data_IF_123361400789
#
_entry.id   IF_123361400789
#
_cell.length_a   1.000
_cell.length_b   1.000
_cell.length_c   1.000
_cell.angle_alpha   90.00
_cell.angle_beta   90.00
_cell.angle_gamma   90.00
#
_symmetry.space_group_name_H-M   'P 1'
#
loop_
_entity.id
_entity.type
_entity.pdbx_description
1 polymer ?
#
# COMPACT_ATOMS: atom_id res chain seq x y z
N UNK A 1 2.32 17.99 -71.89
CA UNK A 1 2.85 19.13 -70.24
C UNK A 1 3.07 18.22 -69.31
N UNK A 2 3.87 18.34 -68.66
CA UNK A 2 4.79 17.63 -68.05
C UNK A 2 4.60 18.26 -66.52
N UNK A 3 3.80 17.32 -65.76
CA UNK A 3 4.09 17.55 -64.27
C UNK A 3 5.08 17.75 -63.19
N UNK A 4 5.25 18.39 -62.09
CA UNK A 4 6.68 18.11 -61.46
C UNK A 4 6.23 17.84 -60.49
N UNK A 5 6.85 16.32 -60.08
CA UNK A 5 7.00 15.51 -59.09
C UNK A 5 7.48 15.97 -57.46
N UNK A 6 6.96 16.51 -56.68
CA UNK A 6 7.64 16.81 -55.01
C UNK A 6 8.44 15.53 -54.82
N UNK A 7 9.46 15.65 -54.38
CA UNK A 7 10.25 14.89 -53.53
C UNK A 7 9.96 15.31 -52.45
N UNK A 8 9.44 15.05 -51.08
CA UNK A 8 9.46 14.75 -49.55
C UNK A 8 10.81 14.71 -49.73
N UNK A 9 11.77 15.19 -49.02
CA UNK A 9 12.46 15.12 -47.89
C UNK A 9 12.53 14.50 -46.72
N UNK A 10 12.56 13.47 -46.19
CA UNK A 10 12.25 13.16 -44.63
C UNK A 10 13.90 12.94 -43.93
N UNK A 11 13.64 14.39 -43.02
CA UNK A 11 15.65 14.44 -42.53
C UNK A 11 15.07 13.89 -41.32
N UNK A 12 15.98 13.03 -40.97
CA UNK A 12 16.24 11.98 -39.72
C UNK A 12 16.54 13.01 -38.78
N UNK A 13 16.08 13.52 -37.98
CA UNK A 13 16.74 14.23 -36.63
C UNK A 13 17.42 12.85 -35.84
N UNK A 14 18.75 13.08 -35.32
CA UNK A 14 19.03 11.88 -34.43
C UNK A 14 18.61 12.51 -33.06
N UNK A 15 17.73 11.91 -32.45
CA UNK A 15 17.65 11.93 -31.14
C UNK A 15 18.47 11.43 -30.29
N UNK A 16 19.51 12.79 -29.67
CA UNK A 16 20.27 13.18 -28.61
C UNK A 16 19.72 12.35 -27.43
N UNK A 17 20.01 11.13 -27.00
CA UNK A 17 20.28 11.18 -25.71
C UNK A 17 21.36 11.56 -24.43
N UNK A 18 20.35 13.08 -23.89
CA UNK A 18 21.49 13.17 -23.29
C UNK A 18 21.77 12.26 -21.83
N UNK A 19 22.56 11.90 -21.88
CA UNK A 19 23.41 11.15 -20.93
C UNK A 19 23.84 12.24 -19.53
N UNK A 20 22.89 12.16 -18.63
CA UNK A 20 23.28 13.13 -17.44
C UNK A 20 24.17 12.21 -16.83
N UNK A 21 25.62 12.56 -17.11
CA UNK A 21 26.38 11.75 -16.35
C UNK A 21 26.37 12.85 -15.33
N UNK A 22 26.62 12.33 -13.80
CA UNK A 22 27.41 13.35 -12.77
C UNK A 22 28.68 13.56 -12.63
N UNK A 23 28.98 14.48 -13.41
CA UNK A 23 30.05 14.73 -12.96
C UNK A 23 30.36 15.60 -11.65
N UNK A 24 31.26 14.80 -10.68
CA UNK A 24 31.55 15.58 -9.40
C UNK A 24 32.12 17.01 -10.07
N UNK A 25 31.35 17.94 -9.77
CA UNK A 25 31.91 19.65 -9.91
C UNK A 25 33.07 19.37 -8.60
N UNK A 26 34.31 19.61 -8.98
CA UNK A 26 35.31 19.74 -7.73
C UNK A 26 35.42 21.16 -7.59
N UNK A 27 34.80 21.66 -6.71
CA UNK A 27 34.53 22.96 -6.18
C UNK A 27 36.23 23.33 -5.48
N UNK A 28 36.46 24.59 -6.42
CA UNK A 28 38.15 25.20 -6.36
C UNK A 28 37.81 25.95 -5.18
N UNK A 29 37.24 25.72 -4.05
CA UNK A 29 37.59 26.74 -3.16
C UNK A 29 37.62 25.61 -2.00
N UNK A 30 39.26 25.63 -1.41
CA UNK A 30 40.04 24.81 -0.88
C UNK A 30 39.67 24.84 0.62
N UNK A 31 38.21 24.16 0.96
CA UNK A 31 37.76 23.87 2.65
C UNK A 31 37.54 21.98 2.47
N UNK A 32 38.43 21.72 3.01
CA UNK A 32 38.47 20.24 2.75
C UNK A 32 37.37 19.73 3.50
N UNK A 33 36.11 19.89 3.69
CA UNK A 33 35.37 19.54 3.89
C UNK A 33 35.04 18.25 2.53
N UNK A 34 35.28 16.93 3.40
CA UNK A 34 35.09 15.70 2.67
C UNK A 34 34.17 15.43 2.60
N UNK A 35 33.00 15.67 2.13
CA UNK A 35 31.37 15.03 2.43
C UNK A 35 31.58 13.49 2.85
N UNK A 36 30.74 12.92 3.74
CA UNK A 36 30.62 11.60 3.92
C UNK A 36 30.14 10.62 2.70
N UNK A 37 30.99 9.78 2.33
CA UNK A 37 30.65 9.31 1.20
C UNK A 37 28.90 8.92 1.46
N UNK A 38 28.00 9.35 0.22
CA UNK A 38 26.33 8.74 -0.13
C UNK A 38 26.49 6.98 0.85
N UNK A 39 26.01 6.84 1.25
CA UNK A 39 25.66 5.51 2.00
C UNK A 39 25.44 4.57 0.31
N UNK A 40 26.52 3.86 0.29
CA UNK A 40 26.36 2.84 -0.73
C UNK A 40 25.29 1.44 -0.38
N UNK A 41 23.96 1.51 -1.26
CA UNK A 41 23.14 0.74 -0.73
C UNK A 41 23.58 -0.61 -1.08
N UNK A 42 23.20 -1.57 -0.54
CA UNK A 42 23.84 -3.14 -0.53
C UNK A 42 23.50 -3.86 -2.32
N UNK A 43 24.33 -3.62 -3.29
CA UNK A 43 23.32 -4.71 -4.06
C UNK A 43 23.79 -5.68 -4.39
N UNK A 44 24.03 -6.43 -3.41
CA UNK A 44 23.93 -7.98 -3.15
C UNK A 44 22.84 -8.64 -2.80
N UNK A 45 21.42 -7.63 -2.42
CA UNK A 45 20.77 -7.72 -2.33
C UNK A 45 20.00 -8.48 -3.36
N UNK A 46 19.28 -9.35 -3.86
CA UNK A 46 18.31 -9.70 -5.44
C UNK A 46 17.25 -8.72 -5.03
N UNK A 47 16.86 -8.59 -5.93
CA UNK A 47 15.88 -7.45 -6.37
C UNK A 47 14.20 -8.30 -5.85
N UNK A 48 13.14 -7.76 -4.76
CA UNK A 48 12.52 -8.21 -4.44
C UNK A 48 11.03 -7.79 -4.54
N UNK A 49 10.05 -8.72 -5.45
CA UNK A 49 8.55 -8.34 -5.66
C UNK A 49 8.27 -8.92 -4.26
N UNK A 50 7.12 -7.91 -3.71
CA UNK A 50 6.15 -8.36 -3.00
C UNK A 50 4.91 -8.09 -3.80
N UNK A 51 4.11 -9.22 -3.29
CA UNK A 51 3.22 -9.44 -3.48
C UNK A 51 2.33 -9.79 -2.50
N UNK A 52 0.83 -8.49 -2.51
CA UNK A 52 -0.38 -8.52 -1.47
C UNK A 52 -1.45 -9.43 -1.39
N UNK A 53 -1.89 -9.36 -0.86
CA UNK A 53 -3.28 -10.71 -0.47
C UNK A 53 -4.80 -10.09 -0.96
N UNK A 54 -5.78 -10.66 -0.82
CA UNK A 54 -6.98 -10.15 -1.01
C UNK A 54 -7.06 -9.18 -0.43
N UNK A 55 -8.11 -7.96 -1.43
CA UNK A 55 -8.11 -6.57 -0.87
C UNK A 55 -7.39 -5.80 -0.54
N UNK A 56 -5.80 -6.16 -0.66
CA UNK A 56 -5.13 -5.31 -0.64
C UNK A 56 -4.41 -5.03 -1.80
N UNK A 57 -3.19 -3.79 -1.45
CA UNK A 57 -2.56 -3.33 -3.03
C UNK A 57 -1.10 -3.26 -2.23
N UNK A 58 0.20 -2.65 -3.01
CA UNK A 58 1.10 -2.79 -2.63
C UNK A 58 1.52 -2.06 -1.44
N UNK A 59 1.27 -0.64 -0.21
CA UNK A 59 1.17 -0.26 0.55
C UNK A 59 0.98 -1.52 1.97
N UNK A 60 0.76 -2.40 1.38
CA UNK A 60 0.47 -3.71 2.65
C UNK A 60 2.31 -3.96 3.61
N UNK A 61 3.26 -3.62 1.77
CA UNK A 61 4.32 -3.70 2.36
C UNK A 61 5.18 -2.67 2.27
N UNK A 62 4.52 -1.69 2.76
CA UNK A 62 5.38 -0.33 3.05
C UNK A 62 6.45 -0.47 4.48
N UNK A 63 5.88 -1.17 5.50
CA UNK A 63 6.53 -1.78 7.06
C UNK A 63 7.39 -2.45 6.44
N UNK A 64 7.97 -3.81 5.52
CA UNK A 64 9.39 -4.29 5.48
C UNK A 64 9.91 -3.54 4.39
N UNK A 65 9.40 -2.55 3.17
CA UNK A 65 10.10 -2.22 2.54
C UNK A 65 10.97 -0.61 3.08
N UNK A 66 10.18 -0.34 4.35
CA UNK A 66 10.92 0.68 5.23
C UNK A 66 12.10 0.32 6.35
N UNK A 67 11.59 -1.00 6.75
CA UNK A 67 12.95 -2.17 6.92
C UNK A 67 13.97 -2.30 6.50
N UNK A 68 13.59 -2.91 4.94
CA UNK A 68 14.58 -3.19 4.11
C UNK A 68 15.96 -1.81 3.63
N UNK A 69 15.15 -0.51 3.33
CA UNK A 69 15.64 0.56 3.30
C UNK A 69 16.80 0.91 4.70
N UNK A 70 16.25 0.40 5.26
CA UNK A 70 17.04 1.23 7.15
C UNK A 70 17.90 -0.46 6.99
N UNK A 71 18.34 -1.64 6.73
CA UNK A 71 18.94 -2.25 6.00
C UNK A 71 19.69 -2.25 4.86
N UNK A 72 20.00 -1.04 4.66
CA UNK A 72 21.18 -0.81 3.56
C UNK A 72 20.82 -1.53 2.39
N UNK A 73 19.11 -1.62 1.51
CA UNK A 73 18.69 -1.94 0.60
C UNK A 73 18.60 -0.88 0.01
N UNK A 74 18.69 -1.36 -1.33
CA UNK A 74 18.84 -0.25 -2.77
C UNK A 74 17.20 -0.44 -3.06
N UNK A 75 16.84 1.24 -3.13
CA UNK A 75 15.16 1.71 -3.28
C UNK A 75 14.80 0.33 -4.64
N UNK A 76 15.69 0.82 -5.44
CA UNK A 76 15.70 0.63 -6.70
C UNK A 76 15.56 -0.86 -7.40
N UNK A 77 15.56 -1.71 -6.12
CA UNK A 77 15.79 -3.27 -5.64
C UNK A 77 14.26 -3.75 -5.37
N UNK A 78 13.60 -2.81 -4.64
CA UNK A 78 12.25 -3.47 -4.07
C UNK A 78 10.90 -2.76 -4.53
N UNK A 79 10.33 -3.75 -4.79
CA UNK A 79 9.07 -3.53 -5.77
C UNK A 79 7.76 -4.00 -5.02
N UNK A 80 6.39 -3.59 -5.07
CA UNK A 80 5.53 -3.91 -5.01
C UNK A 80 4.70 -3.83 -5.93
N UNK A 81 4.16 -5.44 -6.34
CA UNK A 81 2.94 -5.49 -7.53
C UNK A 81 1.68 -5.79 -6.65
N UNK A 82 1.08 -4.84 -7.82
CA UNK A 82 -0.63 -4.49 -7.46
C UNK A 82 -1.19 -5.37 -8.43
N UNK A 83 -2.13 -5.83 -7.90
CA UNK A 83 -3.10 -7.32 -8.96
C UNK A 83 -4.62 -7.21 -8.25
N UNK A 84 -5.19 -7.31 -8.98
CA UNK A 84 -6.94 -7.55 -8.99
C UNK A 84 -6.90 -8.59 -8.17
N UNK A 85 -7.18 -8.60 -6.96
CA UNK A 85 -7.29 -9.87 -5.96
C UNK A 85 -8.82 -10.31 -5.96
N UNK A 86 -9.45 -9.20 -6.57
CA UNK A 86 -11.10 -9.59 -6.46
C UNK A 86 -11.51 -10.16 -7.59
N UNK A 87 -10.47 -10.41 -8.60
CA UNK A 87 -11.22 -11.46 -10.03
C UNK A 87 -10.28 -12.70 -9.28
N UNK A 88 -11.14 -13.42 -10.33
CA UNK A 88 -11.02 -14.87 -10.18
C UNK A 88 -10.18 -15.22 -11.36
N UNK A 89 -9.87 -14.87 -12.55
CA UNK A 89 -9.06 -15.28 -13.49
C UNK A 89 -7.60 -14.52 -13.37
N UNK A 90 -7.25 -15.47 -12.75
CA UNK A 90 -5.26 -15.01 -12.35
C UNK A 90 -4.75 -14.69 -13.83
N UNK A 91 -5.31 -15.22 -15.07
CA UNK A 91 -4.18 -14.94 -16.10
C UNK A 91 -3.66 -13.76 -16.74
N UNK A 92 -4.38 -12.65 -16.62
CA UNK A 92 -4.13 -11.36 -16.79
C UNK A 92 -2.55 -10.93 -15.54
N UNK A 93 -2.78 -11.26 -14.38
CA UNK A 93 -2.29 -10.91 -13.25
C UNK A 93 -1.11 -11.76 -13.37
N UNK A 94 -0.74 -13.02 -13.80
CA UNK A 94 0.30 -14.24 -14.11
C UNK A 94 1.11 -13.27 -14.99
N UNK A 95 0.52 -13.16 -16.16
CA UNK A 95 1.04 -12.19 -17.23
C UNK A 95 1.67 -10.59 -16.77
N UNK A 96 1.21 -10.08 -15.74
CA UNK A 96 1.41 -8.79 -15.79
C UNK A 96 2.90 -8.93 -14.09
N UNK A 97 2.78 -9.87 -13.63
CA UNK A 97 3.89 -10.27 -12.65
C UNK A 97 4.80 -10.55 -13.70
N UNK A 98 4.72 -11.32 -14.61
CA UNK A 98 5.70 -12.45 -15.28
C UNK A 98 6.19 -10.72 -15.97
N UNK A 99 5.99 -9.66 -16.46
CA UNK A 99 6.28 -8.75 -17.52
C UNK A 99 7.06 -8.22 -16.59
N UNK A 100 6.68 -7.44 -14.81
CA UNK A 100 7.26 -6.93 -13.81
C UNK A 100 8.27 -7.55 -14.07
N UNK A 101 8.62 -9.00 -13.58
CA UNK A 101 9.68 -9.79 -12.97
C UNK A 101 10.94 -9.73 -14.48
N UNK A 102 10.38 -9.52 -15.57
CA UNK A 102 11.30 -9.11 -16.64
C UNK A 102 12.03 -7.41 -16.84
N UNK A 103 10.75 -6.71 -16.21
CA UNK A 103 11.49 -5.43 -15.92
C UNK A 103 12.45 -5.23 -15.20
N UNK A 104 12.34 -6.27 -13.88
CA UNK A 104 13.12 -5.47 -12.68
C UNK A 104 14.42 -6.32 -12.91
N UNK A 105 14.49 -7.38 -13.84
CA UNK A 105 15.97 -8.33 -14.01
C UNK A 105 16.54 -7.33 -14.72
N UNK A 106 15.69 -6.86 -16.01
CA UNK A 106 16.38 -5.55 -16.84
C UNK A 106 16.90 -4.42 -16.39
N UNK A 107 16.17 -3.93 -15.38
CA UNK A 107 16.61 -2.79 -14.60
C UNK A 107 17.94 -3.03 -13.58
N UNK A 108 17.77 -3.64 -12.84
CA UNK A 108 19.19 -4.37 -12.17
C UNK A 108 19.52 -5.23 -12.64
N UNK A 109 19.78 -6.09 -13.51
CA UNK A 109 21.09 -6.80 -14.17
C UNK A 109 21.16 -8.16 -13.49
N UNK A 110 20.27 -8.00 -12.47
CA UNK A 110 19.73 -9.62 -11.84
C UNK A 110 19.51 -10.52 -12.65
N UNK A 111 19.87 -11.75 -12.80
CA UNK A 111 19.37 -12.91 -13.36
C UNK A 111 18.18 -13.71 -12.97
N UNK A 112 18.08 -13.05 -11.26
CA UNK A 112 17.00 -13.51 -10.80
C UNK A 112 16.41 -12.97 -9.80
N UNK A 113 15.24 -12.93 -9.75
CA UNK A 113 14.03 -12.24 -8.49
C UNK A 113 14.06 -13.21 -7.06
N UNK A 114 13.67 -11.99 -6.00
CA UNK A 114 13.18 -12.82 -5.11
C UNK A 114 11.88 -12.19 -4.54
N UNK A 115 10.41 -13.61 -4.67
CA UNK A 115 9.40 -13.00 -4.23
C UNK A 115 9.13 -12.78 -2.87
N UNK A 116 8.05 -12.12 -3.03
CA UNK A 116 7.35 -12.48 -1.28
C UNK A 116 6.10 -12.26 -1.08
N UNK A 117 5.41 -13.29 -0.74
CA UNK A 117 3.77 -13.39 -1.45
C UNK A 117 2.89 -13.43 -0.30
N UNK A 118 1.81 -12.80 -0.02
CA UNK A 118 1.16 -12.67 1.54
C UNK A 118 0.00 -13.48 0.62
N UNK A 119 -0.83 -14.49 1.79
CA UNK A 119 -2.27 -14.81 1.50
C UNK A 119 -2.46 -14.98 0.23
N UNK A 120 -3.33 -14.21 -0.42
CA UNK A 120 -3.90 -14.63 -1.66
C UNK A 120 -2.58 -14.42 -2.52
N UNK A 121 -1.61 -13.84 -2.81
CA UNK A 121 -0.59 -13.17 -3.57
C UNK A 121 0.51 -14.61 -3.26
N UNK A 122 0.30 -15.35 -1.74
CA UNK A 122 1.11 -16.29 -1.57
C UNK A 122 0.66 -17.69 -2.81
N UNK A 123 -0.15 -17.58 -2.90
CA UNK A 123 -1.22 -18.39 -3.86
C UNK A 123 -0.83 -18.03 -5.53
N UNK A 124 -1.20 -16.62 -5.60
CA UNK A 124 -0.49 -16.22 -7.12
C UNK A 124 0.99 -16.62 -6.95
N UNK A 125 1.96 -16.38 -6.28
CA UNK A 125 3.09 -16.85 -6.33
C UNK A 125 3.40 -18.43 -7.37
N UNK A 126 2.97 -19.06 -6.13
CA UNK A 126 2.84 -20.78 -5.94
C UNK A 126 2.51 -21.08 -7.41
N UNK A 127 1.38 -20.33 -7.84
CA UNK A 127 0.92 -20.53 -9.57
C UNK A 127 1.74 -20.20 -10.64
N UNK A 128 2.06 -18.56 -10.62
CA UNK A 128 3.49 -18.39 -11.37
C UNK A 128 4.51 -19.16 -11.53
N UNK A 129 5.27 -20.02 -10.05
CA UNK A 129 6.39 -20.29 -10.04
C UNK A 129 5.86 -22.05 -10.43
N UNK A 130 5.06 -22.45 -11.08
CA UNK A 130 4.27 -23.89 -11.19
C UNK A 130 4.85 -24.03 -12.93
N UNK A 131 4.76 -22.76 -13.91
CA UNK A 131 5.37 -22.40 -15.31
C UNK A 131 7.37 -22.96 -14.90
N UNK A 132 7.72 -23.65 -15.41
CA UNK A 132 9.29 -23.91 -15.47
C UNK A 132 10.11 -22.83 -16.18
N UNK A 133 9.15 -21.64 -16.83
CA UNK A 133 10.19 -20.77 -17.59
C UNK A 133 10.34 -19.53 -16.42
N UNK A 134 8.78 -19.43 -15.82
CA UNK A 134 8.98 -18.23 -14.61
C UNK A 134 9.99 -19.36 -13.62
N UNK A 135 9.44 -19.74 -13.04
CA UNK A 135 10.11 -20.60 -12.23
C UNK A 135 11.62 -20.79 -12.10
N UNK A 136 11.91 -20.19 -13.14
CA UNK A 136 13.62 -19.84 -13.42
C UNK A 136 14.28 -19.07 -13.27
N UNK A 137 13.12 -17.73 -13.43
CA UNK A 137 13.24 -16.31 -12.95
C UNK A 137 13.70 -15.85 -11.93
N UNK A 138 13.41 -17.02 -10.46
CA UNK A 138 13.02 -16.83 -9.13
C UNK A 138 14.12 -17.37 -8.15
N UNK A 139 14.88 -17.04 -7.86
CA UNK A 139 16.04 -17.22 -6.69
C UNK A 139 15.24 -18.07 -5.07
N UNK A 140 14.74 -17.15 -4.48
CA UNK A 140 14.08 -17.29 -3.29
C UNK A 140 12.23 -16.75 -3.21
N UNK A 141 11.74 -17.48 -2.32
CA UNK A 141 10.72 -17.17 -2.18
C UNK A 141 10.16 -17.18 -0.36
N UNK A 142 9.04 -16.30 -0.25
CA UNK A 142 8.99 -15.87 1.32
C UNK A 142 7.23 -16.29 1.15
N UNK A 143 7.07 -17.25 1.62
CA UNK A 143 5.44 -17.78 1.68
C UNK A 143 4.90 -17.29 3.36
N UNK A 144 4.03 -15.87 3.46
CA UNK A 144 3.37 -15.45 4.54
C UNK A 144 2.19 -15.60 4.23
N UNK A 145 1.72 -16.08 5.85
CA UNK A 145 0.13 -15.82 6.28
C UNK A 145 -0.67 -16.43 5.00
N UNK A 146 -0.40 -17.34 4.33
CA UNK A 146 -1.11 -18.40 3.48
C UNK A 146 -1.16 -19.94 3.58
N UNK A 147 -1.99 -20.40 2.63
CA UNK A 147 -2.65 -21.75 2.61
C UNK A 147 -1.13 -22.57 2.62
N UNK A 148 -1.60 -24.04 3.33
CA UNK A 148 -0.06 -24.68 3.35
C UNK A 148 -0.18 -25.66 2.27
N UNK A 149 0.83 -25.87 1.91
CA UNK A 149 1.11 -26.59 0.56
C UNK A 149 1.93 -27.72 0.78
N UNK A 150 2.09 -28.81 0.05
CA UNK A 150 2.79 -30.00 0.48
C UNK A 150 3.87 -29.81 0.29
N UNK A 151 4.53 -28.70 -0.83
CA UNK A 151 5.69 -29.29 -1.51
C UNK A 151 6.32 -27.78 -2.01
N UNK A 152 7.87 -27.28 -1.72
CA UNK A 152 7.87 -26.48 -2.36
C UNK A 152 7.72 -26.11 -4.02
N UNK A 153 7.63 -25.04 -4.44
CA UNK A 153 7.39 -24.19 -5.42
C UNK A 153 8.23 -24.99 -6.08
N UNK A 154 7.83 -24.69 -7.61
CA UNK A 154 9.11 -24.64 -8.83
C UNK A 154 8.71 -26.24 -9.23
N UNK A 155 9.35 -26.51 -10.66
CA UNK A 155 9.24 -27.87 -11.17
C UNK A 155 9.89 -29.00 -10.65
N UNK A 156 9.59 -30.34 -10.40
CA UNK A 156 10.14 -31.50 -9.75
C UNK A 156 11.90 -31.56 -9.28
N UNK A 157 12.75 -30.98 -10.28
CA UNK A 157 13.84 -30.75 -10.24
C UNK A 157 14.50 -29.64 -10.13
N UNK A 158 13.64 -28.68 -10.43
CA UNK A 158 14.59 -27.65 -9.29
C UNK A 158 13.86 -26.79 -8.64
N UNK A 159 13.02 -27.13 -7.43
CA UNK A 159 12.53 -26.45 -6.11
C UNK A 159 13.32 -25.10 -5.95
N UNK A 160 12.25 -23.99 -5.31
CA UNK A 160 12.66 -23.09 -5.05
C UNK A 160 12.77 -22.87 -3.57
N UNK A 161 14.18 -22.51 -3.30
CA UNK A 161 14.19 -22.66 -1.49
C UNK A 161 13.07 -21.51 -1.11
N UNK A 162 12.72 -22.04 0.00
CA UNK A 162 11.48 -21.17 0.13
C UNK A 162 11.41 -20.85 1.79
N UNK A 163 11.29 -19.90 2.40
CA UNK A 163 10.79 -19.11 3.92
C UNK A 163 9.56 -19.38 3.59
N UNK A 164 8.71 -20.12 5.12
CA UNK A 164 7.61 -20.30 4.93
C UNK A 164 7.14 -19.77 6.30
N UNK A 165 6.38 -18.69 6.08
CA UNK A 165 6.12 -17.81 7.53
C UNK A 165 4.62 -17.88 8.04
N UNK A 166 4.65 -17.99 9.55
CA UNK A 166 2.82 -18.52 9.61
C UNK A 166 2.09 -18.23 11.15
N UNK A 167 1.43 -17.99 11.48
CA UNK A 167 0.78 -17.38 12.53
C UNK A 167 -0.37 -18.41 13.07
N UNK A 168 -0.09 -19.40 14.19
CA UNK A 168 -1.23 -20.19 14.66
C UNK A 168 -2.74 -19.55 14.95
N UNK A 169 -2.35 -18.11 15.32
CA UNK A 169 -3.77 -17.41 15.77
C UNK A 169 -4.73 -16.21 14.30
N UNK A 170 -3.61 -17.02 12.97
CA UNK A 170 -4.22 -16.42 12.01
C UNK A 170 -5.56 -17.35 11.74
N UNK A 171 -7.29 -16.61 11.80
CA UNK A 171 -7.85 -16.79 11.59
C UNK A 171 -8.63 -16.79 10.38
N UNK A 172 -7.81 -16.35 9.54
CA UNK A 172 -8.57 -16.12 7.69
C UNK A 172 -8.00 -17.42 7.26
N UNK A 173 -6.85 -18.55 7.14
CA UNK A 173 -6.46 -19.00 6.94
C UNK A 173 -6.43 -21.05 7.77
N UNK A 174 -7.43 -21.26 7.24
CA UNK A 174 -7.67 -22.42 8.33
C UNK A 174 -6.65 -23.85 8.05
N UNK A 175 -6.02 -24.05 7.12
CA UNK A 175 -4.92 -24.78 6.54
C UNK A 175 -3.51 -24.48 6.83
N UNK A 176 -3.25 -23.98 7.54
CA UNK A 176 -1.82 -23.50 8.33
C UNK A 176 -1.26 -24.14 8.29
N UNK A 177 -0.06 -23.90 8.57
CA UNK A 177 1.99 -25.07 8.93
C UNK A 177 2.86 -24.86 8.63
N UNK A 178 3.74 -25.91 9.17
CA UNK A 178 4.84 -26.27 7.77
C UNK A 178 4.26 -26.58 6.78
N UNK A 179 5.71 -26.26 5.87
CA UNK A 179 5.90 -26.53 4.35
C UNK A 179 7.15 -27.81 4.08
N UNK A 180 6.93 -28.87 4.03
CA UNK A 180 7.84 -30.32 3.54
C UNK A 180 9.00 -29.84 2.92
N UNK A 181 10.21 -28.86 3.56
CA UNK A 181 11.45 -28.47 2.31
C UNK A 181 11.95 -26.98 2.95
N UNK A 182 10.53 -26.63 3.34
CA UNK A 182 10.79 -25.15 3.59
C UNK A 182 11.63 -24.52 4.87
N UNK A 183 12.43 -23.46 5.41
CA UNK A 183 12.72 -22.62 6.21
C UNK A 183 11.17 -22.43 6.82
N UNK A 184 10.66 -23.72 7.99
CA UNK A 184 9.37 -22.69 8.41
C UNK A 184 9.64 -21.98 9.50
N UNK A 185 9.31 -20.71 10.01
CA UNK A 185 8.55 -19.57 11.15
C UNK A 185 7.37 -19.68 11.61
N UNK A 186 6.80 -19.82 12.85
CA UNK A 186 5.88 -19.60 13.06
C UNK A 186 5.34 -18.28 14.27
N UNK A 187 4.97 -17.11 14.07
CA UNK A 187 4.48 -16.14 15.52
C UNK A 187 3.38 -16.03 16.00
N UNK A 188 3.20 -16.68 17.05
CA UNK A 188 2.11 -16.78 17.89
C UNK A 188 1.26 -15.15 18.21
N UNK A 189 0.26 -14.94 18.06
CA UNK A 189 -0.57 -13.75 18.54
C UNK A 189 -0.42 -12.73 17.46
N UNK A 190 -0.24 -12.95 16.13
CA UNK A 190 -0.05 -12.69 15.18
C UNK A 190 -1.68 -12.67 14.49
N UNK A 191 -2.38 -11.56 14.07
CA UNK A 191 -3.49 -11.65 13.06
C UNK A 191 -3.21 -12.05 11.65
N UNK A 192 -4.09 -12.09 10.26
CA UNK A 192 -3.66 -12.29 9.35
C UNK A 192 -3.05 -10.79 8.26
N UNK A 193 -2.85 -9.83 8.76
CA UNK A 193 -2.16 -8.91 8.51
C UNK A 193 -0.85 -8.66 9.29
N UNK A 194 -0.99 -8.54 10.29
CA UNK A 194 0.38 -8.56 11.41
C UNK A 194 1.93 -9.71 10.53
N UNK A 195 0.96 -10.81 10.41
CA UNK A 195 2.19 -12.01 9.98
C UNK A 195 2.34 -11.35 8.24
N UNK A 196 2.17 -10.24 7.76
CA UNK A 196 2.95 -10.04 6.54
C UNK A 196 3.76 -8.33 7.24
N UNK A 197 3.56 -7.45 7.81
CA UNK A 197 3.64 -6.54 8.65
C UNK A 197 5.00 -6.12 9.53
N UNK A 198 5.05 -7.30 10.83
CA UNK A 198 5.16 -7.54 12.06
C UNK A 198 6.86 -7.36 11.43
N UNK A 199 7.64 -6.88 12.61
CA UNK A 199 9.71 -6.95 12.41
C UNK A 199 9.61 -8.52 12.84
N UNK A 200 9.34 -9.51 13.64
CA UNK A 200 9.54 -10.57 12.98
C UNK A 200 9.92 -11.28 11.72
N UNK A 201 8.51 -11.12 10.81
CA UNK A 201 8.51 -11.82 9.88
C UNK A 201 8.96 -10.67 8.66
N UNK A 202 9.78 -9.40 8.88
CA UNK A 202 10.81 -9.11 8.40
C UNK A 202 11.68 -9.85 9.01
N UNK A 203 12.41 -9.34 9.68
CA UNK A 203 13.87 -10.46 10.40
C UNK A 203 13.48 -11.78 9.43
N UNK A 204 12.82 -13.07 9.68
CA UNK A 204 12.45 -14.24 8.76
C UNK A 204 12.65 -14.05 7.28
N UNK A 205 12.18 -13.24 6.69
CA UNK A 205 12.47 -12.50 5.39
C UNK A 205 14.43 -12.36 5.09
N UNK A 206 14.39 -10.82 5.50
CA UNK A 206 15.79 -10.91 5.66
C UNK A 206 16.72 -11.66 6.07
N UNK A 207 16.73 -12.49 6.59
CA UNK A 207 17.51 -13.94 6.89
C UNK A 207 17.38 -14.60 5.61
N UNK A 208 16.25 -14.98 5.51
CA UNK A 208 16.20 -16.03 4.44
C UNK A 208 16.92 -15.64 2.86
N UNK A 209 16.50 -14.33 2.81
CA UNK A 209 17.28 -13.34 1.35
C UNK A 209 18.53 -12.67 1.50
N UNK A 210 19.30 -12.67 2.50
CA UNK A 210 20.40 -11.84 2.73
C UNK A 210 21.49 -13.28 3.41
N UNK A 211 20.84 -13.94 3.71
CA UNK A 211 21.51 -15.37 4.60
C UNK A 211 22.77 -14.50 5.89
N UNK A 212 21.91 -13.74 6.12
CA UNK A 212 22.59 -13.24 8.04
C UNK A 212 21.16 -12.19 8.69
N UNK A 213 21.09 -11.93 9.49
CA UNK A 213 20.09 -11.64 10.62
C UNK A 213 19.77 -9.56 9.86
N UNK A 214 19.42 -8.66 10.31
CA UNK A 214 19.10 -7.58 10.08
C UNK A 214 19.46 -7.14 11.16
N UNK A 215 20.24 -5.48 10.67
CA UNK A 215 20.84 -4.94 11.94
C UNK A 215 19.94 -3.69 12.81
N UNK A 216 18.49 -3.90 12.02
CA UNK A 216 17.93 -2.58 12.40
C UNK A 216 16.17 -3.51 12.60
N UNK A 217 15.70 -3.81 13.15
CA UNK A 217 13.82 -4.07 13.00
C UNK A 217 13.17 -3.10 13.08
N UNK A 218 13.27 -1.83 12.85
CA UNK A 218 12.97 -0.58 13.19
C UNK A 218 12.97 0.28 11.47
N UNK A 219 12.24 0.82 11.10
CA UNK A 219 12.37 2.03 10.38
C UNK A 219 13.69 2.90 10.66
N UNK A 220 14.28 3.27 9.82
CA UNK A 220 15.10 4.87 9.82
C UNK A 220 14.82 5.76 10.09
N UNK A 221 14.43 6.31 11.12
CA UNK A 221 13.96 8.14 11.12
C UNK A 221 14.72 8.56 10.12
N UNK A 222 14.08 9.88 9.53
CA UNK A 222 14.43 11.03 8.84
C UNK A 222 13.77 12.26 9.05
N UNK A 223 14.80 13.10 8.74
CA UNK A 223 13.95 15.07 8.70
C UNK A 223 15.21 15.60 7.24
N UNK A 224 14.44 15.92 6.47
CA UNK A 224 13.08 15.54 5.72
C UNK A 224 12.78 14.23 5.80
N UNK A 225 11.39 14.22 5.54
CA UNK A 225 10.93 12.57 5.20
C UNK A 225 10.55 12.92 3.68
N UNK A 226 10.96 11.87 3.33
CA UNK A 226 10.53 11.61 1.55
C UNK A 226 9.73 11.17 1.44
N UNK A 227 8.23 11.49 1.23
CA UNK A 227 7.26 9.96 0.77
C UNK A 227 6.95 10.43 -0.82
N UNK A 228 6.25 9.19 -1.07
CA UNK A 228 5.68 9.15 -2.30
C UNK A 228 4.88 7.75 -2.70
N UNK A 229 4.07 7.36 -3.79
CA UNK A 229 3.24 6.19 -3.68
C UNK A 229 1.99 6.13 -5.12
N UNK A 230 1.07 5.78 -4.95
CA UNK A 230 0.09 5.85 -6.09
C UNK A 230 -1.25 5.88 -5.67
N UNK A 231 -1.56 6.68 -6.75
CA UNK A 231 -3.57 6.98 -6.68
C UNK A 231 -4.02 5.45 -7.45
N UNK A 232 -4.82 4.35 -7.09
CA UNK A 232 -5.85 3.65 -7.04
C UNK A 232 -6.95 3.53 -7.11
N UNK A 233 -7.44 2.71 -7.73
CA UNK A 233 -9.41 2.31 -7.07
C UNK A 233 -9.17 1.63 -6.05
N UNK A 234 -10.01 1.72 -5.08
CA UNK A 234 -10.25 0.73 -4.17
C UNK A 234 -10.60 -0.48 -4.27
N UNK A 235 -9.84 -1.38 -4.10
CA UNK A 235 -9.79 -3.40 -4.08
C UNK A 235 -9.42 -3.64 -6.07
N UNK A 236 -9.80 -3.02 -7.00
CA UNK A 236 -8.85 -3.66 -7.95
C UNK A 236 -7.73 -3.04 -8.67
N UNK A 237 -7.07 -2.04 -7.91
CA UNK A 237 -5.75 -1.46 -7.94
C UNK A 237 -5.59 -0.57 -9.33
N UNK A 238 -6.09 -0.55 -9.94
CA UNK A 238 -6.14 0.31 -11.21
C UNK A 238 -6.00 1.46 -10.83
N UNK A 239 -4.68 2.00 -11.93
CA UNK A 239 -4.11 3.19 -11.49
C UNK A 239 -5.06 4.57 -12.08
N UNK A 240 -5.58 5.35 -11.10
CA UNK A 240 -6.24 6.67 -11.26
C UNK A 240 -5.56 8.03 -12.50
N UNK A 241 -4.95 7.63 -13.71
CA UNK A 241 -4.52 8.70 -15.10
C UNK A 241 -5.46 9.45 -14.92
N UNK A 242 -4.89 11.23 -15.00
CA UNK A 242 -5.81 12.48 -14.72
C UNK A 242 -6.70 12.61 -13.42
N UNK A 243 -6.09 11.90 -12.44
CA UNK A 243 -6.53 12.19 -11.65
C UNK A 243 -5.63 13.33 -10.84
N UNK A 244 -5.64 14.32 -9.50
CA UNK A 244 -4.99 14.98 -9.28
C UNK A 244 -4.90 14.99 -7.22
N UNK A 245 -3.76 14.92 -7.23
CA UNK A 245 -3.56 15.01 -5.27
C UNK A 245 -2.92 15.83 -5.02
N UNK A 246 -3.57 17.25 -3.77
CA UNK A 246 -3.00 17.95 -3.37
C UNK A 246 -2.45 17.85 -1.78
N UNK A 247 -1.95 18.00 -1.53
CA UNK A 247 -0.79 17.75 0.05
C UNK A 247 -0.80 18.79 1.07
N UNK A 248 -1.93 18.94 1.84
CA UNK A 248 -1.65 19.88 2.70
C UNK A 248 -0.99 19.28 4.68
N UNK A 249 -0.55 20.22 5.07
CA UNK A 249 -0.17 19.70 6.53
C UNK A 249 -1.25 20.57 7.28
N UNK A 250 -1.60 20.04 8.45
CA UNK A 250 -2.55 19.80 9.54
C UNK A 250 -1.78 20.26 10.81
N UNK A 251 -2.62 21.09 11.48
CA UNK A 251 -2.79 21.22 12.95
C UNK A 251 -3.26 19.92 13.12
N UNK A 252 -2.41 19.79 14.37
CA UNK A 252 -2.64 18.19 14.63
C UNK A 252 -3.75 17.77 15.79
N UNK A 253 -4.35 19.05 16.29
CA UNK A 253 -4.95 19.08 17.33
C UNK A 253 -6.66 19.46 16.86
N UNK A 254 -6.59 19.87 15.72
CA UNK A 254 -7.87 20.32 15.05
C UNK A 254 -7.87 19.47 13.82
N UNK A 255 -7.22 18.83 12.83
CA UNK A 255 -7.26 18.29 12.21
C UNK A 255 -7.66 19.36 10.62
N UNK A 256 -7.36 20.97 10.76
CA UNK A 256 -7.42 21.77 10.10
C UNK A 256 -6.37 21.99 9.00
N UNK A 257 -6.25 22.11 8.04
CA UNK A 257 -5.00 23.05 7.00
C UNK A 257 -4.37 24.32 7.56
N UNK A 258 -3.45 23.64 7.71
CA UNK A 258 -2.29 24.66 7.97
C UNK A 258 -2.29 26.33 7.21
N UNK A 259 -2.18 26.02 6.05
CA UNK A 259 -2.54 26.80 4.75
C UNK A 259 -3.95 26.76 3.39
N UNK A 260 -4.22 27.63 3.11
CA UNK A 260 -5.35 27.64 2.06
C UNK A 260 -4.61 26.44 0.69
N UNK A 261 -3.42 26.98 0.58
CA UNK A 261 -2.45 26.64 -0.06
C UNK A 261 -2.19 25.42 -0.06
N UNK A 262 -2.53 24.30 -1.44
CA UNK A 262 -1.41 23.50 -1.17
C UNK A 262 -0.20 23.11 -0.58
N UNK A 263 0.53 22.31 0.12
CA UNK A 263 2.07 22.42 0.23
C UNK A 263 2.80 21.94 -1.34
N UNK A 264 2.35 21.11 -1.88
CA UNK A 264 2.11 19.82 -3.24
C UNK A 264 0.91 19.76 -4.10
N UNK A 265 0.89 19.61 -5.08
CA UNK A 265 0.21 19.32 -5.96
C UNK A 265 0.63 18.33 -6.92
N UNK A 266 0.12 17.33 -7.69
CA UNK A 266 0.46 16.34 -8.62
C UNK A 266 -0.71 16.12 -9.12
N UNK A 267 -0.35 16.02 -11.12
CA UNK A 267 -1.15 15.47 -11.68
C UNK A 267 -0.89 13.83 -12.02
N UNK A 268 -1.39 13.29 -11.96
CA UNK A 268 -1.57 11.37 -12.33
C UNK A 268 -1.17 10.91 -13.11
N UNK A 269 -0.02 10.17 -13.91
CA UNK A 269 -0.31 9.83 -15.07
C UNK A 269 -0.74 7.94 -15.14
N UNK A 270 -0.51 7.48 -16.25
CA UNK A 270 -1.21 6.27 -16.65
C UNK A 270 -0.11 4.81 -15.64
N UNK A 271 1.00 5.72 -14.75
CA UNK A 271 1.59 4.59 -13.85
C UNK A 271 0.63 4.87 -12.60
N UNK A 272 0.08 5.86 -12.17
CA UNK A 272 -0.25 5.95 -11.45
C UNK A 272 0.54 6.64 -9.99
N UNK A 273 1.56 6.98 -10.16
CA UNK A 273 2.14 7.59 -9.43
C UNK A 273 2.42 8.89 -8.99
N UNK A 274 2.76 9.13 -7.78
CA UNK A 274 2.52 10.44 -7.00
C UNK A 274 4.10 10.77 -6.20
N UNK A 275 4.59 11.91 -6.28
CA UNK A 275 5.52 12.12 -5.74
C UNK A 275 7.24 11.82 -6.48
N UNK A 276 8.21 12.56 -5.51
CA UNK A 276 8.22 12.49 -4.75
C UNK A 276 8.17 13.82 -3.59
N UNK A 277 7.99 13.48 -2.78
CA UNK A 277 7.82 14.85 -1.53
C UNK A 277 8.52 14.56 -0.30
N UNK A 278 9.12 15.94 0.35
CA UNK A 278 9.75 16.11 1.24
C UNK A 278 8.55 16.38 2.27
N UNK A 279 8.45 16.23 3.29
CA UNK A 279 7.48 16.61 4.02
C UNK A 279 8.09 16.40 5.91
N UNK A 280 7.25 17.29 6.60
CA UNK A 280 8.41 17.54 8.17
C UNK A 280 7.71 16.66 9.03
N UNK A 281 8.58 15.70 9.07
CA UNK A 281 8.48 14.59 10.28
C UNK A 281 7.70 15.04 10.90
N UNK A 282 6.52 14.06 11.25
CA UNK A 282 5.35 14.18 12.83
C UNK A 282 4.51 15.19 12.69
N UNK A 283 4.77 15.43 11.39
CA UNK A 283 3.48 16.93 11.04
C UNK A 283 2.34 15.58 10.30
N UNK A 284 0.60 15.62 10.98
CA UNK A 284 0.32 15.07 10.02
C UNK A 284 -0.27 15.88 8.74
N UNK A 285 -0.65 14.99 7.58
CA UNK A 285 -1.43 15.56 6.57
C UNK A 285 -2.54 14.93 5.89
N UNK A 286 -3.19 16.30 5.47
CA UNK A 286 -4.27 15.44 4.32
C UNK A 286 -3.86 15.54 3.02
N UNK A 287 -3.81 14.62 2.14
CA UNK A 287 -4.01 14.44 0.75
C UNK A 287 -5.50 14.46 0.23
N UNK A 288 -5.53 15.14 -0.54
CA UNK A 288 -7.19 15.65 -1.55
C UNK A 288 -6.91 15.13 -2.80
N UNK A 289 -7.74 13.92 -3.16
CA UNK A 289 -7.80 13.83 -4.00
C UNK A 289 -9.21 13.63 -5.24
N UNK A 290 -9.03 14.14 -5.96
CA UNK A 290 -10.12 14.27 -7.01
C UNK A 290 -10.00 13.92 -8.19
N UNK A 291 -10.97 12.71 -8.58
CA UNK A 291 -10.55 11.69 -9.38
C UNK A 291 -10.90 12.10 -10.99
N UNK A 292 -10.15 11.59 -12.03
CA UNK A 292 -10.52 12.03 -13.33
C UNK A 292 -11.68 12.63 -13.48
N UNK A 293 -12.68 11.52 -13.32
CA UNK A 293 -14.30 11.47 -13.43
C UNK A 293 -14.79 11.97 -12.50
N UNK A 294 -15.55 13.39 -13.16
CA UNK A 294 -16.44 14.24 -12.28
C UNK A 294 -17.63 13.64 -11.72
N UNK A 295 -18.05 12.37 -12.27
CA UNK A 295 -19.40 11.59 -11.02
C UNK A 295 -18.42 10.88 -9.98
N UNK A 296 -17.03 10.94 -9.55
CA UNK A 296 -16.77 10.19 -8.77
C UNK A 296 -16.60 11.55 -7.75
N UNK A 297 -16.89 10.85 -6.46
CA UNK A 297 -16.63 11.70 -5.23
C UNK A 297 -14.82 12.01 -5.40
N UNK A 298 -14.84 13.24 -4.74
CA UNK A 298 -13.22 13.39 -3.69
C UNK A 298 -12.99 12.65 -2.96
N UNK A 299 -11.54 12.48 -2.53
CA UNK A 299 -11.68 11.62 -1.15
C UNK A 299 -10.21 12.31 -0.51
N UNK A 300 -11.12 12.57 1.15
CA UNK A 300 -9.43 13.32 1.62
C UNK A 300 -9.08 12.16 2.27
N UNK A 301 -7.87 11.91 2.12
CA UNK A 301 -6.92 11.36 3.39
C UNK A 301 -6.27 12.00 4.13
N UNK A 302 -6.69 11.50 5.70
CA UNK A 302 -5.59 11.86 6.56
C UNK A 302 -4.82 10.82 7.20
N UNK A 303 -3.62 11.41 7.66
CA UNK A 303 -2.55 10.25 8.29
C UNK A 303 -1.43 11.43 9.27
N UNK A 304 -1.26 10.64 10.29
CA UNK A 304 -0.61 10.84 11.01
C UNK A 304 0.36 11.55 10.51
N UNK A 305 1.54 12.21 11.34
CA UNK A 305 2.75 12.55 10.69
C UNK A 305 3.89 11.51 10.72
N UNK A 306 4.54 11.11 9.51
CA UNK A 306 5.34 10.23 9.05
C UNK A 306 6.96 10.29 9.73
N UNK A 307 7.57 9.13 10.56
CA UNK A 307 8.45 9.36 11.00
C UNK A 307 9.72 8.66 10.30
N UNK A 308 9.22 8.02 9.10
CA UNK A 308 10.46 7.47 8.23
C UNK A 308 10.11 7.84 7.01
N UNK A 309 10.80 7.70 5.54
CA UNK A 309 10.78 7.85 4.21
C UNK A 309 9.68 6.80 3.83
N UNK A 310 8.90 7.09 3.37
CA UNK A 310 7.97 6.04 2.58
C UNK A 310 7.68 5.86 1.28
N UNK A 311 7.57 5.45 0.49
CA UNK A 311 7.86 5.26 -0.91
C UNK A 311 6.73 4.40 -1.29
N UNK A 312 5.78 4.07 -0.50
CA UNK A 312 4.15 3.12 -0.80
C UNK A 312 3.01 4.20 0.09
N UNK A 313 3.42 5.12 -0.05
CA UNK A 313 2.29 5.72 0.53
C UNK A 313 0.76 5.46 -0.84
N UNK A 314 -0.14 4.98 -0.27
CA UNK A 314 -1.29 4.57 -1.49
C UNK A 314 -2.37 5.20 -0.89
N UNK A 315 -3.19 6.33 -2.45
CA UNK A 315 -4.20 6.78 -2.37
C UNK A 315 -5.17 6.33 -3.48
N UNK A 316 -6.66 5.77 -2.68
CA UNK A 316 -7.38 5.02 -3.02
C UNK A 316 -8.51 6.45 -3.62
N UNK A 317 -9.47 6.13 -4.48
CA UNK A 317 -10.26 6.81 -5.43
C UNK A 317 -11.37 5.90 -4.95
N UNK A 318 -12.60 5.87 -5.06
CA UNK A 318 -13.99 5.33 -4.94
C UNK A 318 -14.48 4.90 -6.36
N UNK A 319 -14.29 3.37 -6.68
CA UNK A 319 -15.15 3.13 -8.11
C UNK A 319 -16.62 3.23 -8.27
N UNK A 320 -16.56 2.90 -8.97
CA UNK A 320 -17.63 3.52 -9.42
C UNK A 320 -18.58 2.19 -9.58
N UNK A 321 -20.16 2.70 -9.58
CA UNK A 321 -20.99 0.90 -9.57
C UNK A 321 -20.71 0.04 -10.84
N UNK A 322 -19.97 0.41 -11.81
CA UNK A 322 -19.27 -0.96 -12.37
C UNK A 322 -18.48 -1.61 -12.47
N UNK A 323 -17.76 -1.52 -10.89
CA UNK A 323 -17.03 -3.29 -10.83
C UNK A 323 -17.80 -3.60 -9.64
N UNK A 324 -16.70 -4.76 -8.70
CA UNK A 324 -17.26 -5.53 -7.64
C UNK A 324 -17.10 -4.61 -6.43
N UNK A 325 -16.10 -3.88 -6.35
CA UNK A 325 -15.83 -2.97 -5.02
C UNK A 325 -16.44 -1.70 -5.47
N UNK A 326 -17.09 -1.16 -6.23
CA UNK A 326 -17.41 -0.30 -6.43
C UNK A 326 -19.70 -0.65 -6.23
N UNK A 327 -19.85 -1.69 -6.37
CA UNK A 327 -21.15 -2.30 -5.77
C UNK A 327 -21.50 -1.95 -4.51
N UNK A 328 -20.21 -2.04 -3.77
CA UNK A 328 -20.58 -2.33 -2.33
C UNK A 328 -20.23 -1.00 -1.84
N UNK A 329 -19.59 0.25 -2.70
CA UNK A 329 -19.23 1.20 -2.00
C UNK A 329 -20.20 2.00 -2.62
N UNK A 330 -21.26 1.69 -3.68
CA UNK A 330 -22.09 2.62 -3.75
C UNK A 330 -23.71 2.40 -3.01
N UNK A 331 -23.22 2.02 -1.77
CA UNK A 331 -24.24 2.35 -0.19
C UNK A 331 -23.99 3.04 -0.07
N UNK A 332 -22.27 3.68 0.34
CA UNK A 332 -22.48 4.89 0.91
C UNK A 332 -22.90 6.45 0.37
N UNK A 333 -23.25 6.73 1.17
CA UNK A 333 -24.62 7.45 1.09
C UNK A 333 -23.83 9.22 0.35
N UNK A 334 -25.22 9.79 -0.92
CA UNK A 334 -24.31 11.02 -0.93
C UNK A 334 -25.45 12.28 0.05
N UNK A 335 -25.35 12.44 0.90
CA UNK A 335 -25.68 13.67 1.79
C UNK A 335 -25.36 14.36 2.57
N UNK A 336 -24.87 15.77 1.92
CA UNK A 336 -24.71 16.96 2.63
C UNK A 336 -24.89 16.88 4.02
N UNK A 337 -25.86 16.28 4.81
CA UNK A 337 -26.18 16.52 6.01
C UNK A 337 -25.23 15.66 7.18
N UNK A 338 -24.79 15.03 6.80
CA UNK A 338 -23.71 13.38 7.08
C UNK A 338 -22.61 13.61 6.42
N UNK A 339 -21.17 13.00 7.40
CA UNK A 339 -19.75 12.72 6.97
C UNK A 339 -19.96 11.46 6.75
N UNK A 340 -19.50 11.22 5.71
CA UNK A 340 -19.01 9.78 5.24
C UNK A 340 -17.43 9.65 6.17
N UNK A 341 -17.27 8.54 6.86
CA UNK A 341 -15.62 8.35 7.12
C UNK A 341 -15.35 6.82 7.13
N UNK A 342 -14.19 6.56 6.52
CA UNK A 342 -13.66 5.54 6.74
C UNK A 342 -12.49 5.27 7.09
N UNK A 343 -12.15 4.15 7.73
CA UNK A 343 -10.82 4.26 8.97
C UNK A 343 -10.03 2.92 8.36
N UNK A 344 -9.22 3.09 8.13
CA UNK A 344 -7.93 2.08 7.76
C UNK A 344 -6.64 1.62 8.88
N UNK A 345 -6.80 0.41 9.24
CA UNK A 345 -5.71 0.20 10.17
C UNK A 345 -4.89 -0.58 8.97
N UNK A 346 -3.44 0.02 8.73
CA UNK A 346 -2.63 -0.44 7.63
C UNK A 346 -2.00 -1.77 7.88
N UNK A 347 -1.71 -1.59 9.22
CA UNK A 347 -0.92 -2.99 9.87
C UNK A 347 -1.36 -3.88 10.25
N UNK A 348 -2.50 -3.89 10.97
CA UNK A 348 -2.87 -5.27 11.93
C UNK A 348 -4.24 -4.68 11.90
N UNK A 349 -4.99 -5.74 11.88
CA UNK A 349 -6.81 -5.93 11.63
C UNK A 349 -6.69 -5.31 13.38
N UNK A 350 -8.22 -4.46 13.50
CA UNK A 350 -8.39 -4.01 14.62
C UNK A 350 -9.23 -5.36 15.43
N UNK A 351 -9.11 -5.71 16.64
CA UNK A 351 -9.47 -6.90 17.35
C UNK A 351 -9.95 -6.74 18.72
N UNK A 352 -11.15 -6.66 19.17
CA UNK A 352 -11.91 -6.38 20.25
C UNK A 352 -11.35 -7.51 21.11
N UNK A 353 -10.74 -6.31 22.61
CA UNK A 353 -10.35 -7.01 23.80
C UNK A 353 -8.68 -6.84 23.13
N UNK A 354 -8.18 -7.12 21.98
CA UNK A 354 -6.51 -6.41 21.95
C UNK A 354 -6.27 -5.24 21.27
N UNK A 355 -7.52 -4.50 20.86
CA UNK A 355 -7.57 -2.93 20.00
C UNK A 355 -8.47 -2.26 20.77
N UNK A 356 -8.07 -1.11 20.98
CA UNK A 356 -9.15 0.29 20.98
C UNK A 356 -8.95 1.35 19.72
N UNK A 357 -10.29 1.26 19.00
CA UNK A 357 -10.83 2.00 18.14
C UNK A 357 -12.01 3.11 18.68
N UNK A 358 -11.71 4.36 18.77
CA UNK A 358 -12.81 5.04 19.17
C UNK A 358 -12.97 5.87 17.83
N UNK A 359 -14.11 6.69 18.01
CA UNK A 359 -14.39 7.56 17.18
C UNK A 359 -15.35 8.93 18.03
N UNK A 360 -14.95 9.97 18.54
CA UNK A 360 -15.58 10.58 19.82
C UNK A 360 -15.25 9.75 20.76
N UNK A 361 -16.19 9.68 21.11
CA UNK A 361 -16.96 8.57 22.39
C UNK A 361 -17.06 6.98 22.04
N UNK A 362 -17.40 7.02 20.48
CA UNK A 362 -18.03 5.88 20.01
C UNK A 362 -16.75 4.53 20.09
N UNK A 363 -17.13 3.77 20.74
CA UNK A 363 -16.06 2.33 20.58
C UNK A 363 -16.51 1.52 19.55
N UNK A 364 -16.02 1.21 18.61
CA UNK A 364 -15.25 0.52 17.19
C UNK A 364 -14.98 -0.88 17.51
N UNK A 365 -14.23 -1.10 18.27
CA UNK A 365 -13.27 -2.23 18.74
C UNK A 365 -14.11 -3.03 19.31
N UNK A 366 -15.54 -3.55 19.59
CA UNK A 366 -16.77 -4.19 20.42
C UNK A 366 -16.41 -5.93 19.45
N UNK A 367 -17.07 -6.94 20.42
CA UNK A 367 -17.47 -8.34 20.15
C UNK A 367 -18.31 -8.17 18.83
N UNK A 368 -18.84 -7.26 18.38
CA UNK A 368 -19.72 -7.19 17.57
C UNK A 368 -19.01 -6.81 16.39
N UNK A 369 -18.49 -5.78 15.99
CA UNK A 369 -17.97 -4.71 14.98
C UNK A 369 -16.42 -5.14 14.67
N UNK A 370 -15.47 -5.92 15.64
CA UNK A 370 -14.52 -6.20 15.63
C UNK A 370 -14.40 -8.02 16.05
N UNK A 371 -14.94 -8.50 16.45
CA UNK A 371 -14.34 -10.07 16.32
C UNK A 371 -13.38 -10.43 15.77
N UNK A 372 -12.50 -11.74 16.52
CA UNK A 372 -11.57 -11.82 15.92
C UNK A 372 -11.28 -12.47 14.22
N UNK A 373 -12.33 -13.14 14.41
CA UNK A 373 -12.55 -13.80 13.18
C UNK A 373 -12.85 -13.26 11.85
N UNK A 374 -13.30 -11.80 12.20
CA UNK A 374 -13.55 -11.05 10.56
C UNK A 374 -12.33 -10.42 10.43
N UNK A 375 -11.19 -9.78 11.32
CA UNK A 375 -10.03 -9.77 11.01
C UNK A 375 -10.23 -7.97 10.37
N UNK A 376 -10.95 -7.50 10.50
CA UNK A 376 -11.34 -6.25 9.71
C UNK A 376 -10.32 -5.09 10.62
N UNK A 377 -10.02 -4.40 8.92
CA UNK A 377 -8.80 -3.78 8.23
C UNK A 377 -9.50 -2.29 7.97
N UNK A 378 -10.50 -2.78 7.75
CA UNK A 378 -11.15 -0.87 7.44
C UNK A 378 -12.61 -0.80 8.11
N UNK A 379 -13.23 0.45 8.76
CA UNK A 379 -14.47 0.53 9.12
C UNK A 379 -15.29 1.50 8.32
N UNK A 380 -16.31 1.32 7.86
CA UNK A 380 -17.13 2.61 7.15
C UNK A 380 -17.98 3.31 7.68
N UNK A 381 -18.28 4.39 7.92
CA UNK A 381 -18.93 5.03 9.34
C UNK A 381 -20.01 5.84 8.23
N UNK A 382 -21.17 5.30 7.94
CA UNK A 382 -21.94 6.21 7.75
C UNK A 382 -23.66 6.13 8.18
N UNK A 383 -24.58 7.04 7.99
CA UNK A 383 -26.02 6.70 8.72
C UNK A 383 -26.41 6.30 7.65
N UNK A 384 -27.47 5.25 8.44
CA UNK A 384 -29.30 4.85 7.40
C UNK A 384 -29.68 5.68 6.50
N UNK A 385 -29.91 6.68 7.39
CA UNK A 385 -30.66 7.99 6.66
C UNK A 385 -31.74 8.28 7.66
N UNK A 386 -31.69 7.63 8.84
CA UNK A 386 -32.58 8.46 9.91
C UNK A 386 -32.09 9.51 10.86
N UNK A 387 -30.82 9.94 10.57
CA UNK A 387 -30.26 11.01 11.62
C UNK A 387 -29.72 10.53 13.36
N UNK A 388 -29.73 9.46 12.98
CA UNK A 388 -29.09 9.03 14.59
C UNK A 388 -28.16 8.08 14.10
N UNK A 389 -27.07 7.70 15.54
CA UNK A 389 -25.79 6.59 15.35
C UNK A 389 -26.95 5.40 16.83
N UNK A 390 -27.24 4.29 15.63
CA UNK A 390 -27.31 2.79 16.57
C UNK A 390 -25.82 2.53 16.73
N UNK A 391 -24.94 2.15 16.02
CA UNK A 391 -23.77 1.33 16.25
C UNK A 391 -23.78 -0.25 15.28
N UNK A 392 -25.19 -0.19 15.09
CA UNK A 392 -25.17 -1.11 14.10
C UNK A 392 -24.41 -1.72 12.78
N UNK A 393 -24.31 -3.24 12.79
CA UNK A 393 -23.37 -3.55 11.15
C UNK A 393 -24.62 -3.10 10.05
N UNK A 394 -23.95 -2.66 9.31
CA UNK A 394 -25.04 -2.21 7.55
C UNK A 394 -24.24 -3.92 7.10
N UNK A 395 -25.54 -4.65 6.91
CA UNK A 395 -25.57 -5.37 6.36
C UNK A 395 -24.85 -6.25 5.23
N UNK A 396 -24.46 -5.14 4.36
CA UNK A 396 -24.11 -5.14 2.68
C UNK A 396 -22.12 -5.49 3.62
N UNK A 397 -21.79 -4.86 4.20
CA UNK A 397 -20.48 -5.39 4.25
C UNK A 397 -20.12 -6.72 4.61
N UNK A 398 -21.36 -7.39 5.26
CA UNK A 398 -21.09 -8.44 5.72
C UNK A 398 -20.45 -10.08 4.49
N UNK A 399 -20.64 -9.36 3.22
CA UNK A 399 -20.55 -10.02 2.00
C UNK A 399 -19.09 -9.21 1.72
N UNK A 400 -18.09 -8.68 1.97
CA UNK A 400 -16.79 -8.13 2.06
C UNK A 400 -16.11 -8.72 3.67
N UNK A 401 -14.91 -9.45 3.10
CA UNK A 401 -14.16 -9.64 3.95
C UNK A 401 -13.24 -8.93 4.62
N UNK A 402 -12.78 -8.62 5.60
CA UNK A 402 -12.06 -7.77 6.02
C UNK A 402 -12.63 -6.29 6.46
N UNK A 403 -13.53 -6.15 6.28
CA UNK A 403 -14.19 -4.46 6.00
C UNK A 403 -15.45 -4.51 7.16
N UNK A 404 -15.78 -3.27 7.50
CA UNK A 404 -17.11 -2.95 8.15
C UNK A 404 -17.86 -1.89 8.00
N UNK A 405 -19.05 -2.36 7.87
CA UNK A 405 -20.05 -0.47 7.88
C UNK A 405 -21.00 -0.70 9.01
N UNK A 406 -20.54 0.51 9.79
CA UNK A 406 -21.19 1.25 10.71
C UNK A 406 -22.28 2.19 10.93
N UNK A 407 -23.49 1.94 11.30
CA UNK A 407 -24.46 2.88 10.94
C UNK A 407 -24.25 3.99 12.38
N UNK A 408 -23.38 4.98 11.94
CA UNK A 408 -23.17 6.57 12.68
C UNK A 408 -23.21 7.94 11.61
N UNK A 409 -24.07 8.41 12.80
CA UNK A 409 -24.26 9.84 12.04
C UNK A 409 -23.34 11.16 12.47
N UNK A 410 -22.69 11.23 11.64
CA UNK A 410 -21.56 12.21 11.73
C UNK A 410 -21.84 13.86 11.01
N UNK A 411 -22.82 14.85 12.16
CA UNK A 411 -23.29 15.56 11.51
C UNK A 411 -22.62 16.42 10.79
N UNK A 412 -22.92 17.27 9.68
CA UNK A 412 -22.02 18.06 9.10
C UNK A 412 -21.99 20.00 9.76
N UNK A 413 -23.21 19.86 10.34
CA UNK A 413 -23.62 21.38 10.95
C UNK A 413 -23.56 21.21 12.48
N UNK A 414 -22.83 21.95 13.77
CA UNK A 414 -21.80 23.29 13.28
C UNK A 414 -20.37 22.11 12.35
N UNK A 415 -19.71 23.15 11.54
CA UNK A 415 -18.59 22.45 11.23
C UNK A 415 -17.37 22.61 12.88
N UNK A 416 -16.97 21.11 12.69
CA UNK A 416 -16.47 20.62 13.82
C UNK A 416 -15.13 19.39 13.27
N UNK A 417 -14.64 18.88 14.38
CA UNK A 417 -13.62 18.11 14.30
C UNK A 417 -13.88 16.43 14.88
N UNK A 418 -14.17 15.87 14.64
CA UNK A 418 -14.02 14.25 14.93
C UNK A 418 -12.92 13.31 15.16
N UNK A 419 -12.75 13.24 16.82
CA UNK A 419 -11.57 12.46 17.46
C UNK A 419 -11.59 11.28 16.46
N UNK A 420 -10.63 10.68 16.03
CA UNK A 420 -9.82 9.34 15.70
C UNK A 420 -9.26 8.65 16.12
N UNK A 421 -9.41 7.75 17.76
CA UNK A 421 -7.87 6.96 18.26
C UNK A 421 -7.97 5.72 18.50
N UNK A 422 -7.19 5.28 17.48
CA UNK A 422 -6.62 3.96 17.42
C UNK A 422 -5.12 3.95 18.63
N UNK A 423 -5.55 2.78 19.41
CA UNK A 423 -4.41 2.64 20.05
C UNK A 423 -3.54 3.74 21.12
N UNK A 424 -4.20 4.30 20.94
CA UNK A 424 -3.93 5.27 21.67
C UNK A 424 -3.27 6.75 20.98
N UNK A 425 -2.81 6.73 20.05
CA UNK A 425 -2.76 7.21 19.18
C UNK A 425 -3.91 8.09 18.44
N UNK A 426 -3.84 9.13 18.01
CA UNK A 426 -5.18 9.97 18.16
C UNK A 426 -5.04 10.93 16.32
N UNK A 427 -5.64 10.95 16.18
CA UNK A 427 -6.28 11.56 14.42
C UNK A 427 -7.73 12.61 14.46
N UNK A 428 -7.07 13.86 14.34
CA UNK A 428 -8.56 14.71 13.89
C UNK A 428 -8.82 14.77 12.45
N UNK A 429 -9.46 14.93 12.23
CA UNK A 429 -10.45 15.14 11.04
C UNK A 429 -11.46 16.85 11.07
N UNK A 430 -11.86 17.37 9.93
CA UNK A 430 -13.33 17.88 10.03
C UNK A 430 -14.60 17.56 9.58
N UNK A 431 -15.51 17.40 9.77
CA UNK A 431 -16.78 16.73 9.64
C UNK A 431 -17.55 17.18 7.94
N UNK A 432 -17.06 16.55 6.92
CA UNK A 432 -17.39 17.04 5.42
C UNK A 432 -18.58 16.60 5.08
N UNK A 433 -19.10 17.76 3.76
CA UNK A 433 -20.00 16.49 3.04
C UNK A 433 -20.00 15.97 2.67
N UNK A 434 -20.74 14.70 2.66
CA UNK A 434 -20.49 13.82 1.94
C UNK A 434 -21.15 13.77 0.39
N UNK A 435 -21.82 14.36 -0.07
CA UNK A 435 -21.89 14.83 -1.36
C UNK A 435 -21.23 15.26 -2.17
N UNK A 436 -21.10 16.54 -1.47
CA UNK A 436 -20.30 18.07 -2.07
C UNK A 436 -19.17 18.10 -2.19
N UNK A 437 -18.26 17.83 -0.76
CA UNK A 437 -17.15 17.82 -0.19
C UNK A 437 -16.06 16.71 -0.45
N UNK A 438 -17.07 15.73 -0.34
CA UNK A 438 -16.21 13.82 -0.80
C UNK A 438 -16.25 13.04 0.80
N UNK A 439 -15.49 11.97 0.56
CA UNK A 439 -15.47 10.76 1.87
C UNK A 439 -14.19 11.23 2.50
N UNK A 440 -14.30 11.02 3.69
CA UNK A 440 -12.91 11.16 4.21
C UNK A 440 -12.17 9.82 4.71
N UNK A 441 -11.24 9.60 4.79
CA UNK A 441 -9.94 8.45 4.84
C UNK A 441 -9.07 8.37 5.87
N UNK A 442 -9.17 7.95 6.90
CA UNK A 442 -8.65 8.42 7.97
C UNK A 442 -7.63 7.12 8.00
N UNK A 443 -6.57 7.11 7.74
CA UNK A 443 -5.38 5.62 8.05
C UNK A 443 -4.47 5.85 9.43
N UNK A 444 -3.88 4.78 9.82
CA UNK A 444 -3.40 4.93 10.96
C UNK A 444 -2.48 3.30 10.49
N UNK A 445 -1.04 4.03 10.56
CA UNK A 445 0.32 3.23 9.73
C UNK A 445 0.71 2.17 10.82
#
# INVERSE_FOLDING_TARGET
MREPVFLVLAGLLPLALLFFACNPDIDEDGDGTVMPPMPVCDTALGPIIFIHGALGSGDTWAPQVQRFLANEACADRLYAFDWNSIDQDDAPDLAALDALVDTVRARTGAGQVNLAGHSAGGRLSYTYMSDPERAAKVALYAHIGSFRIDSLPGPPNAKIPTANIWSPDDTVIDDKGDISGATNSSFAGQDHYQIATSPETFEAIYEHFRGRMPASLDPEPSDPVEISGRVVDLGENTPQEGATVEVYALDATTGNRLSGNPDAAFTIDATGNWGPLEVDANTPYEFFVTPADPDNRPVHYYREGFTASNPLVYLRTLPGPGSTAGLLLSALPRDDNQTVLALFASSQAVIHGRDQLLVDSLELSTEELAPAEATNIAFFLYDDGDQSTSGAVHGLFNLAPFLTGVDVFIPTAPPTSVSITFNGRTLAVPNLRSETDGVIVAVFD
#
